data_IF_096965561864
#
_entry.id   IF_096965561864
#
_cell.length_a   1.000
_cell.length_b   1.000
_cell.length_c   1.000
_cell.angle_alpha   90.00
_cell.angle_beta   90.00
_cell.angle_gamma   90.00
#
_symmetry.space_group_name_H-M   'P 1'
#
loop_
_entity.id
_entity.type
_entity.pdbx_description
1 polymer ?
#
# COMPACT_ATOMS: atom_id res chain seq x y z
N UNK A 1 24.37 40.82 24.23
CA UNK A 1 25.12 39.75 23.84
C UNK A 1 24.25 38.22 24.61
N UNK A 2 23.71 37.22 24.06
CA UNK A 2 23.81 36.42 24.23
C UNK A 2 25.08 35.43 24.78
N UNK A 3 24.48 33.96 25.85
CA UNK A 3 25.68 33.05 26.38
C UNK A 3 26.00 32.60 24.69
N UNK A 4 24.88 32.33 23.61
CA UNK A 4 25.26 31.43 22.29
C UNK A 4 26.22 32.73 21.48
N UNK A 5 25.38 33.30 20.72
CA UNK A 5 26.51 34.83 20.84
C UNK A 5 28.13 34.71 21.12
N UNK A 6 28.06 34.84 21.95
CA UNK A 6 29.67 35.15 23.02
C UNK A 6 30.01 33.62 22.64
N UNK A 7 29.54 32.14 22.41
CA UNK A 7 30.36 31.13 22.29
C UNK A 7 30.60 31.12 21.07
N UNK A 8 29.98 31.59 20.00
CA UNK A 8 29.73 31.53 18.33
C UNK A 8 31.10 32.67 18.24
N UNK A 9 31.30 33.87 18.80
CA UNK A 9 32.07 35.17 18.55
C UNK A 9 33.58 34.64 18.83
N UNK A 10 33.67 33.29 19.75
CA UNK A 10 34.75 33.44 20.15
C UNK A 10 35.59 32.00 20.10
N UNK A 11 34.52 31.41 20.19
CA UNK A 11 35.18 29.69 19.93
C UNK A 11 36.55 29.70 18.83
N UNK A 12 36.41 30.32 18.37
CA UNK A 12 37.68 29.87 17.03
C UNK A 12 38.85 31.90 17.04
N UNK A 13 39.07 31.89 18.41
CA UNK A 13 39.93 32.99 18.11
C UNK A 13 41.00 32.15 18.95
N UNK A 14 42.32 32.54 18.82
CA UNK A 14 43.65 32.07 18.80
C UNK A 14 44.03 31.98 20.88
N UNK A 15 43.04 32.84 21.31
CA UNK A 15 43.21 32.83 22.99
C UNK A 15 42.21 31.95 23.39
N UNK A 16 41.74 31.13 22.94
CA UNK A 16 40.30 30.02 23.24
C UNK A 16 41.59 28.90 22.87
N UNK A 17 42.24 28.76 21.44
CA UNK A 17 42.64 27.81 21.40
C UNK A 17 44.02 27.35 22.45
N UNK A 18 44.57 28.71 22.73
CA UNK A 18 45.72 28.16 23.86
C UNK A 18 45.76 28.26 25.40
N UNK A 19 44.55 29.09 25.62
CA UNK A 19 44.56 28.78 27.39
C UNK A 19 43.37 27.65 27.47
N UNK A 20 43.51 27.91 28.77
CA UNK A 20 43.18 26.12 29.14
C UNK A 20 42.18 26.73 29.92
N UNK A 21 42.14 28.01 30.93
CA UNK A 21 41.20 28.62 31.45
C UNK A 21 40.01 29.21 30.77
N UNK A 22 40.47 30.22 29.56
CA UNK A 22 39.63 30.48 28.58
C UNK A 22 38.73 29.83 28.02
N UNK A 23 39.11 27.93 27.31
CA UNK A 23 38.34 27.07 27.40
C UNK A 23 36.91 26.73 28.06
N UNK A 24 37.78 26.99 29.59
CA UNK A 24 36.71 26.08 30.89
C UNK A 24 35.81 27.54 30.77
N UNK A 25 35.60 28.90 30.59
CA UNK A 25 34.80 29.83 30.51
C UNK A 25 33.58 29.10 29.32
N UNK A 26 34.14 29.02 28.29
CA UNK A 26 33.24 28.46 26.77
C UNK A 26 32.86 27.08 27.48
N UNK A 27 33.09 26.59 27.95
CA UNK A 27 32.03 24.86 28.09
C UNK A 27 31.60 25.46 29.59
N UNK A 28 31.69 26.65 30.21
CA UNK A 28 30.64 26.94 31.37
C UNK A 28 29.58 27.02 30.71
N UNK A 29 29.44 27.98 29.91
CA UNK A 29 28.57 28.96 29.39
C UNK A 29 28.19 28.15 28.39
N UNK A 30 28.20 26.93 27.95
CA UNK A 30 27.30 25.64 27.42
C UNK A 30 26.01 25.12 28.12
N UNK A 31 26.55 25.35 29.70
CA UNK A 31 25.40 24.52 30.57
C UNK A 31 24.61 25.74 30.90
N UNK A 32 24.58 26.86 30.07
CA UNK A 32 23.36 27.76 30.73
C UNK A 32 22.62 27.98 29.40
N UNK A 33 23.14 27.43 28.07
CA UNK A 33 22.28 27.03 27.12
C UNK A 33 20.59 26.89 26.71
N UNK A 34 19.62 27.19 26.55
CA UNK A 34 18.80 26.54 26.51
C UNK A 34 18.29 25.22 25.61
N UNK A 35 17.72 24.50 25.12
CA UNK A 35 17.53 23.53 24.22
C UNK A 35 17.77 23.85 22.94
N UNK A 36 16.99 24.94 22.56
CA UNK A 36 17.15 25.22 21.35
C UNK A 36 18.23 26.46 21.06
N UNK A 37 18.92 26.95 21.80
CA UNK A 37 20.50 27.45 21.77
C UNK A 37 21.27 26.21 21.37
N UNK A 38 20.86 25.34 22.06
CA UNK A 38 21.82 24.16 22.17
C UNK A 38 22.05 23.29 20.62
N UNK A 39 20.85 23.36 20.39
CA UNK A 39 20.53 22.75 18.86
C UNK A 39 21.27 23.51 18.06
N UNK A 40 21.47 25.37 18.22
CA UNK A 40 21.73 25.90 16.89
C UNK A 40 23.10 25.93 17.16
N UNK A 41 23.71 25.99 18.55
CA UNK A 41 25.09 26.01 18.68
C UNK A 41 25.85 24.58 18.23
N UNK A 42 25.23 22.85 18.09
CA UNK A 42 25.43 21.84 17.32
C UNK A 42 25.68 21.69 16.20
N UNK A 43 23.99 22.49 15.51
CA UNK A 43 24.64 22.43 13.84
C UNK A 43 24.97 23.41 13.42
N UNK A 44 26.07 24.80 13.91
CA UNK A 44 27.01 24.85 13.95
C UNK A 44 28.13 24.38 14.12
N UNK A 45 28.35 23.99 14.72
CA UNK A 45 29.85 23.36 14.75
C UNK A 45 30.20 22.48 14.48
N UNK A 46 29.24 21.52 14.08
CA UNK A 46 28.63 20.23 13.48
C UNK A 46 29.69 20.35 11.80
N UNK A 47 29.15 21.74 11.30
CA UNK A 47 29.69 22.09 10.35
C UNK A 47 31.35 22.50 9.99
N UNK A 48 31.85 23.71 11.31
CA UNK A 48 32.85 23.40 11.06
C UNK A 48 34.09 23.22 12.46
N UNK A 49 33.55 21.93 12.90
CA UNK A 49 34.72 21.34 14.44
C UNK A 49 35.77 20.06 14.51
N UNK A 50 35.55 19.68 12.49
CA UNK A 50 36.82 18.71 12.39
C UNK A 50 38.28 20.08 11.75
N UNK A 51 37.85 21.68 12.45
CA UNK A 51 38.90 22.42 11.39
C UNK A 51 39.36 23.09 13.39
N UNK A 52 39.31 23.13 14.60
CA UNK A 52 39.19 23.61 15.53
C UNK A 52 39.67 22.83 17.13
N UNK A 53 40.01 22.40 17.66
CA UNK A 53 39.99 21.52 19.00
C UNK A 53 39.19 22.19 19.88
N UNK A 54 38.94 23.35 20.16
CA UNK A 54 37.74 23.86 21.11
C UNK A 54 36.33 23.75 20.55
N UNK A 55 36.27 24.00 19.39
CA UNK A 55 35.13 23.38 18.51
C UNK A 55 34.63 22.23 18.13
N UNK A 56 35.28 21.25 18.60
CA UNK A 56 35.18 19.91 18.85
C UNK A 56 34.52 19.90 20.54
N UNK A 57 35.74 19.92 21.51
CA UNK A 57 35.21 20.41 22.74
C UNK A 57 33.68 20.74 23.57
N UNK A 58 33.62 21.68 22.78
CA UNK A 58 32.07 22.33 22.71
C UNK A 58 30.98 21.70 22.02
N UNK A 59 31.38 20.94 21.14
CA UNK A 59 30.07 20.05 20.15
C UNK A 59 29.89 18.98 21.49
N UNK A 60 30.57 18.34 22.04
CA UNK A 60 30.75 17.63 22.49
C UNK A 60 30.04 17.83 24.24
N UNK A 61 30.82 18.84 24.50
CA UNK A 61 29.98 19.29 25.86
C UNK A 61 28.57 19.45 25.47
N UNK A 62 28.21 20.11 24.18
CA UNK A 62 26.85 20.22 23.79
C UNK A 62 25.70 19.25 23.88
N UNK A 63 26.42 18.74 23.20
CA UNK A 63 25.55 16.85 23.46
C UNK A 63 25.36 16.13 24.46
N UNK A 64 26.64 16.10 25.24
CA UNK A 64 25.88 15.86 27.05
C UNK A 64 24.95 16.66 27.68
N UNK A 65 25.00 17.83 27.33
CA UNK A 65 24.17 18.79 28.33
C UNK A 65 22.66 18.53 27.11
N UNK A 66 22.63 18.45 25.90
CA UNK A 66 21.42 18.17 25.26
C UNK A 66 21.08 16.62 25.60
N UNK A 67 21.99 15.81 26.01
CA UNK A 67 21.90 14.09 26.72
C UNK A 67 21.40 14.18 28.27
N UNK A 68 22.15 15.38 29.24
CA UNK A 68 20.96 15.54 30.08
C UNK A 68 19.99 16.12 30.34
N UNK A 69 19.59 16.51 29.04
CA UNK A 69 18.00 17.11 28.81
C UNK A 69 17.37 16.27 27.69
N UNK A 70 17.79 15.77 27.61
CA UNK A 70 17.11 14.43 27.39
C UNK A 70 16.08 13.61 28.33
N UNK A 71 15.06 13.90 28.05
CA UNK A 71 14.36 12.97 29.03
C UNK A 71 13.77 12.14 28.27
N UNK A 72 14.03 10.77 29.26
CA UNK A 72 13.24 9.41 29.27
C UNK A 72 13.43 8.65 28.78
N UNK A 73 14.84 8.07 28.03
CA UNK A 73 15.40 6.96 27.67
C UNK A 73 14.65 5.70 28.25
N UNK A 74 14.23 5.61 29.22
CA UNK A 74 13.87 4.33 30.02
C UNK A 74 12.94 4.51 31.27
N UNK A 75 12.16 5.54 30.80
CA UNK A 75 10.91 6.02 32.05
C UNK A 75 9.82 4.53 31.92
N UNK A 76 9.63 4.69 32.83
CA UNK A 76 8.09 3.83 33.33
C UNK A 76 6.78 4.42 32.40
N UNK A 77 6.52 3.74 31.35
CA UNK A 77 5.05 3.84 30.65
C UNK A 77 4.38 4.91 32.12
N UNK A 78 3.87 4.38 33.05
CA UNK A 78 3.33 5.65 34.02
C UNK A 78 3.95 6.82 34.15
N UNK A 79 5.04 6.82 34.03
CA UNK A 79 5.61 8.51 34.09
C UNK A 79 5.31 8.93 33.08
N UNK A 80 5.23 8.51 31.55
CA UNK A 80 5.27 9.13 30.15
C UNK A 80 3.82 9.31 30.41
N UNK A 81 3.11 8.02 30.80
CA UNK A 81 1.63 8.90 30.99
C UNK A 81 1.24 9.96 31.65
N UNK A 82 1.53 10.15 32.54
CA UNK A 82 1.18 11.43 33.33
C UNK A 82 1.63 12.36 32.89
N UNK A 83 2.83 12.46 32.29
CA UNK A 83 3.56 13.68 31.80
C UNK A 83 2.98 14.41 30.49
N UNK A 84 2.39 13.00 29.64
CA UNK A 84 1.37 13.19 28.58
C UNK A 84 0.20 14.31 28.89
N UNK A 85 0.05 13.18 29.94
CA UNK A 85 -1.31 14.02 30.23
C UNK A 85 -1.76 15.30 31.09
N UNK A 86 -0.48 16.06 31.68
CA UNK A 86 -0.20 16.62 32.05
C UNK A 86 0.23 17.94 31.08
N UNK A 87 -0.93 18.69 30.51
CA UNK A 87 -0.12 19.63 29.29
C UNK A 87 0.17 20.91 29.60
N UNK A 88 0.42 20.95 31.24
CA UNK A 88 1.41 21.94 31.99
C UNK A 88 3.07 21.82 31.84
N UNK A 89 3.57 20.61 31.62
CA UNK A 89 4.79 20.07 31.52
C UNK A 89 5.18 20.27 30.58
N UNK A 90 4.80 20.98 29.30
CA UNK A 90 5.69 21.16 28.36
C UNK A 90 6.51 19.99 27.31
N UNK A 91 6.11 18.53 27.99
CA UNK A 91 6.59 17.43 27.55
C UNK A 91 5.74 16.64 26.65
N UNK A 92 4.68 16.99 26.53
CA UNK A 92 3.77 16.14 26.01
C UNK A 92 4.01 15.38 24.18
N UNK A 93 4.68 16.85 23.60
CA UNK A 93 4.83 15.70 22.24
C UNK A 93 5.88 15.11 22.40
N UNK A 94 7.04 15.00 23.03
CA UNK A 94 8.61 14.06 23.66
C UNK A 94 7.27 12.23 24.31
N UNK A 95 6.73 12.98 25.12
CA UNK A 95 6.29 11.44 25.61
C UNK A 95 5.15 11.00 25.04
N UNK A 96 4.51 11.65 23.88
CA UNK A 96 3.49 11.29 22.65
C UNK A 96 4.22 10.49 21.82
N UNK A 97 5.37 11.33 21.66
CA UNK A 97 6.38 10.08 20.68
C UNK A 97 7.18 8.55 21.26
N UNK A 98 7.08 8.81 22.69
CA UNK A 98 8.12 7.50 23.31
C UNK A 98 6.73 6.76 23.05
N UNK A 99 5.88 6.73 23.96
CA UNK A 99 4.43 5.87 24.23
C UNK A 99 4.00 5.80 22.76
N UNK A 100 4.15 6.22 21.80
CA UNK A 100 4.13 5.50 19.99
C UNK A 100 4.64 4.68 19.86
N UNK A 101 5.87 4.89 20.10
CA UNK A 101 7.15 4.06 19.63
C UNK A 101 7.38 2.91 19.99
N UNK A 102 6.67 3.10 21.40
CA UNK A 102 6.79 1.53 22.45
C UNK A 102 5.70 0.78 22.69
N UNK A 103 4.40 1.39 22.01
CA UNK A 103 3.19 0.71 22.15
C UNK A 103 3.56 -0.82 21.74
N UNK A 104 4.21 -1.17 20.67
CA UNK A 104 3.93 -2.55 20.05
C UNK A 104 4.63 -3.49 20.94
N UNK A 105 5.55 -2.80 22.01
CA UNK A 105 6.24 -3.76 22.52
C UNK A 105 5.58 -3.40 24.58
N UNK A 106 4.83 -3.31 24.73
CA UNK A 106 4.07 -3.42 25.83
C UNK A 106 3.00 -4.35 26.01
N UNK A 107 2.89 -4.56 27.57
CA UNK A 107 1.79 -5.45 27.74
C UNK A 107 0.59 -5.42 27.19
N UNK A 108 -0.67 -6.18 26.94
CA UNK A 108 -1.99 -5.66 26.58
C UNK A 108 -2.37 -4.63 27.40
N UNK A 109 -2.31 -4.60 28.66
CA UNK A 109 -3.33 -3.74 29.69
C UNK A 109 -2.56 -2.66 29.75
N UNK A 110 -1.08 -2.61 29.25
CA UNK A 110 -0.64 -1.25 29.32
C UNK A 110 -0.87 -0.15 28.25
N UNK A 111 -1.21 -1.44 27.12
CA UNK A 111 -1.36 -0.52 25.66
C UNK A 111 -2.71 0.02 25.70
N UNK A 112 -3.85 -0.31 26.71
CA UNK A 112 -5.09 -0.16 26.89
C UNK A 112 -5.00 1.27 27.46
N UNK A 113 -4.03 1.06 28.71
CA UNK A 113 -3.79 2.67 29.49
C UNK A 113 -3.32 3.56 28.32
N UNK A 114 -2.65 3.03 27.73
CA UNK A 114 -1.50 4.71 26.15
C UNK A 114 -3.02 4.79 25.36
N UNK A 115 -3.92 3.75 25.16
CA UNK A 115 -5.11 4.22 24.13
C UNK A 115 -6.17 4.78 24.82
N UNK A 116 -6.69 4.65 26.17
CA UNK A 116 -7.42 5.70 26.81
C UNK A 116 -6.66 7.05 26.55
N UNK A 117 -5.50 7.06 27.36
CA UNK A 117 -5.21 8.78 27.26
C UNK A 117 -5.02 9.11 25.90
N UNK A 118 -4.93 8.57 24.75
CA UNK A 118 -4.81 8.96 23.72
C UNK A 118 -6.10 9.67 23.08
N UNK A 119 -7.06 8.29 23.07
CA UNK A 119 -8.27 8.74 22.73
C UNK A 119 -9.32 10.48 23.65
N UNK A 120 -8.40 10.52 25.19
CA UNK A 120 -8.84 11.34 25.72
C UNK A 120 -8.06 12.90 25.12
N UNK A 121 -7.29 12.42 24.39
CA UNK A 121 -6.39 13.71 23.96
C UNK A 121 -6.63 14.82 22.52
N UNK A 122 -5.55 15.05 22.23
CA UNK A 122 -6.13 15.54 20.73
C UNK A 122 -6.36 15.16 19.12
N UNK A 123 -7.45 15.90 18.81
CA UNK A 123 -7.27 15.51 17.48
C UNK A 123 -6.51 14.15 16.55
N UNK A 124 -5.31 15.15 17.21
CA UNK A 124 -4.11 13.43 16.00
C UNK A 124 -3.99 12.70 16.76
N UNK A 125 -3.83 12.70 18.48
CA UNK A 125 -3.74 11.11 19.10
C UNK A 125 -5.03 10.47 19.37
N UNK A 126 -5.97 10.62 18.74
CA UNK A 126 -7.27 10.27 18.65
C UNK A 126 -7.16 9.61 17.68
N UNK A 127 -7.03 10.10 16.08
CA UNK A 127 -7.17 9.37 15.02
C UNK A 127 -5.77 8.18 15.31
N UNK A 128 -4.63 8.50 15.86
CA UNK A 128 -3.87 7.28 16.07
C UNK A 128 -4.25 6.46 16.70
N UNK A 129 -5.04 6.66 17.91
CA UNK A 129 -5.46 5.36 18.26
C UNK A 129 -6.96 5.02 17.98
N UNK A 130 -7.77 5.28 17.08
CA UNK A 130 -9.02 4.60 16.31
C UNK A 130 -7.95 3.83 15.08
N UNK A 131 -7.14 4.63 14.22
CA UNK A 131 -6.41 3.21 13.59
C UNK A 131 -5.75 2.25 14.24
N UNK A 132 -5.66 2.20 16.14
CA UNK A 132 -4.73 1.00 16.67
C UNK A 132 -6.21 0.57 16.62
N UNK A 133 -7.16 0.54 17.56
CA UNK A 133 -8.47 -0.02 17.47
C UNK A 133 -9.35 -0.87 16.19
N UNK A 134 -8.79 0.06 14.69
CA UNK A 134 -8.94 -0.44 13.63
C UNK A 134 -8.45 -2.24 13.40
N UNK A 135 -7.45 -2.17 13.89
CA UNK A 135 -6.75 -3.23 14.19
C UNK A 135 -7.01 -4.21 15.25
N UNK A 136 -6.65 -3.75 16.53
CA UNK A 136 -6.56 -4.93 17.78
C UNK A 136 -8.02 -4.14 18.89
N UNK A 137 -9.39 -4.16 18.36
CA UNK A 137 -10.54 -4.07 19.45
C UNK A 137 -10.68 -4.66 20.13
N UNK A 138 -11.06 -3.75 21.40
CA UNK A 138 -11.10 -4.09 22.75
C UNK A 138 -12.39 -3.64 23.43
N UNK A 139 -13.54 -4.53 23.81
CA UNK A 139 -15.01 -3.74 23.93
C UNK A 139 -14.63 -2.75 24.84
N UNK A 140 -13.60 -3.03 25.97
CA UNK A 140 -12.96 -1.89 26.95
C UNK A 140 -13.29 -0.55 26.38
N UNK A 141 -13.56 -0.24 25.00
CA UNK A 141 -12.94 1.36 24.40
C UNK A 141 -14.63 1.37 24.38
N UNK A 142 -15.87 0.59 24.13
CA UNK A 142 -16.87 0.81 23.98
C UNK A 142 -17.35 2.26 24.09
N UNK A 143 -17.71 2.54 25.27
CA UNK A 143 -17.97 3.81 25.52
C UNK A 143 -16.99 4.89 25.28
N UNK A 144 -16.15 4.43 25.14
CA UNK A 144 -15.01 6.08 25.14
C UNK A 144 -15.09 6.36 23.49
N UNK A 145 -15.38 5.45 22.58
CA UNK A 145 -15.35 5.42 21.20
C UNK A 145 -16.81 6.05 20.72
N UNK A 146 -18.00 5.97 21.47
CA UNK A 146 -19.31 6.15 21.32
C UNK A 146 -19.64 7.38 21.93
N UNK A 147 -18.63 7.96 23.01
CA UNK A 147 -19.22 9.60 23.24
C UNK A 147 -17.95 10.25 22.23
N UNK A 148 -16.81 10.19 21.53
CA UNK A 148 -16.15 10.55 20.89
C UNK A 148 -16.71 10.86 19.59
N UNK A 149 -17.67 9.69 19.07
CA UNK A 149 -18.26 9.52 17.56
C UNK A 149 -19.58 10.59 17.94
N UNK A 150 -19.96 10.36 19.03
CA UNK A 150 -21.57 11.22 19.36
C UNK A 150 -21.08 12.80 19.14
N UNK A 151 -20.02 12.96 19.95
CA UNK A 151 -19.21 14.34 20.23
C UNK A 151 -18.66 15.11 18.79
N UNK A 152 -17.58 14.47 17.67
CA UNK A 152 -16.65 14.86 17.22
C UNK A 152 -17.50 14.47 15.74
N UNK A 153 -17.80 13.26 15.27
CA UNK A 153 -17.97 12.72 13.72
C UNK A 153 -17.03 12.02 13.40
N UNK A 154 -15.83 12.39 13.71
CA UNK A 154 -14.25 11.97 13.03
C UNK A 154 -14.51 10.46 12.24
N UNK A 155 -14.09 10.55 10.93
CA UNK A 155 -14.03 9.67 9.70
C UNK A 155 -13.30 8.42 10.39
N UNK A 156 -12.37 8.54 10.82
CA UNK A 156 -11.56 7.50 11.34
C UNK A 156 -12.56 7.25 12.82
N UNK A 157 -13.02 7.70 13.40
CA UNK A 157 -13.89 7.26 14.39
C UNK A 157 -15.05 6.12 13.67
N UNK A 158 -15.47 6.74 12.98
CA UNK A 158 -17.16 5.83 12.02
C UNK A 158 -16.12 4.99 11.28
N UNK A 159 -14.96 4.91 10.80
CA UNK A 159 -14.54 3.35 10.93
C UNK A 159 -14.71 2.01 11.79
N UNK A 160 -14.14 2.58 13.03
CA UNK A 160 -14.16 2.46 14.00
C UNK A 160 -15.81 1.29 14.95
N UNK A 161 -16.80 2.60 14.71
CA UNK A 161 -18.17 2.30 14.78
C UNK A 161 -18.77 1.19 13.76
N UNK A 162 -18.37 1.62 12.20
CA UNK A 162 -18.72 0.31 11.26
C UNK A 162 -18.19 -0.97 11.83
N UNK A 163 -17.36 -0.90 12.75
CA UNK A 163 -16.49 -2.34 12.03
C UNK A 163 -17.49 -3.42 13.37
N UNK A 164 -16.97 -2.23 14.53
CA UNK A 164 -17.26 -3.37 15.98
C UNK A 164 -18.52 -2.80 16.86
N UNK A 165 -18.93 -1.69 16.32
CA UNK A 165 -20.59 -1.91 17.10
C UNK A 165 -21.50 -2.21 16.58
N UNK A 166 -22.17 -2.22 17.41
CA UNK A 166 -24.02 -3.10 17.20
C UNK A 166 -24.73 -2.75 16.00
N UNK A 167 -25.29 -3.42 15.10
CA UNK A 167 -25.87 -2.98 13.98
C UNK A 167 -26.71 -2.19 13.75
N UNK A 168 -27.55 -2.18 15.03
CA UNK A 168 -28.48 -1.55 15.18
C UNK A 168 -28.06 -0.02 15.38
N UNK A 169 -27.17 0.50 16.34
CA UNK A 169 -26.11 1.53 16.51
C UNK A 169 -25.80 2.11 14.92
N UNK A 170 -25.52 1.21 14.38
CA UNK A 170 -25.03 2.25 12.92
C UNK A 170 -25.51 2.06 11.67
N UNK A 171 -26.69 1.69 11.74
CA UNK A 171 -27.83 1.93 11.16
C UNK A 171 -28.56 3.40 11.91
N UNK A 172 -28.50 3.45 12.86
CA UNK A 172 -29.10 4.40 13.18
C UNK A 172 -28.64 5.39 12.89
N UNK A 173 -27.58 5.58 13.22
CA UNK A 173 -26.57 6.40 12.66
C UNK A 173 -25.71 6.53 11.11
N UNK A 174 -26.44 5.88 10.44
CA UNK A 174 -26.21 5.43 9.00
C UNK A 174 -26.07 6.95 8.12
N UNK A 175 -26.65 8.08 8.38
CA UNK A 175 -26.58 9.11 7.75
C UNK A 175 -25.23 9.66 7.82
N UNK A 176 -24.77 9.43 8.82
CA UNK A 176 -23.57 10.23 9.26
C UNK A 176 -22.63 9.48 9.09
N UNK A 177 -22.42 8.15 9.04
CA UNK A 177 -21.88 6.59 8.67
C UNK A 177 -21.21 7.14 7.53
N UNK A 178 -22.29 6.97 6.66
CA UNK A 178 -22.26 6.93 4.67
C UNK A 178 -21.39 8.50 4.67
N UNK A 179 -20.36 8.36 4.51
CA UNK A 179 -19.44 9.46 4.19
C UNK A 179 -18.40 8.73 2.99
N UNK A 180 -17.75 9.73 2.15
CA UNK A 180 -17.43 9.30 1.08
C UNK A 180 -16.36 7.64 1.48
N UNK A 181 -16.02 6.75 0.81
CA UNK A 181 -15.17 5.16 1.49
C UNK A 181 -15.44 4.63 2.17
N UNK A 182 -17.05 4.59 2.63
CA UNK A 182 -17.41 3.85 3.78
C UNK A 182 -18.76 2.89 3.34
N UNK A 183 -18.93 3.38 2.09
CA UNK A 183 -20.32 2.78 1.75
C UNK A 183 -20.29 1.27 1.93
N UNK A 184 -18.96 0.50 0.87
CA UNK A 184 -18.43 -0.85 1.32
C UNK A 184 -18.85 -1.36 2.34
N UNK A 185 -17.67 -0.48 3.41
CA UNK A 185 -18.06 -1.40 4.70
C UNK A 185 -19.35 -0.96 5.48
N UNK A 186 -19.88 -0.09 5.12
CA UNK A 186 -21.56 0.06 5.72
C UNK A 186 -22.40 -1.51 4.88
N UNK A 187 -22.08 -1.73 3.85
CA UNK A 187 -22.88 -2.81 3.20
C UNK A 187 -22.14 -4.36 3.87
N UNK A 188 -20.85 -4.13 4.20
CA UNK A 188 -20.72 -5.42 4.79
C UNK A 188 -21.43 -5.64 6.25
N UNK A 189 -21.55 -4.44 6.88
CA UNK A 189 -21.80 -4.27 8.15
C UNK A 189 -23.76 -4.91 8.59
N UNK A 190 -24.20 -3.97 7.11
CA UNK A 190 -25.56 -3.82 7.50
C UNK A 190 -26.42 -4.95 6.42
N UNK A 191 -25.60 -5.49 5.66
CA UNK A 191 -26.24 -6.41 4.92
C UNK A 191 -27.45 -7.43 5.15
N UNK A 192 -27.52 -7.53 6.48
CA UNK A 192 -28.40 -8.71 7.18
C UNK A 192 -29.64 -7.88 8.23
N UNK A 193 -29.46 -6.51 8.28
CA UNK A 193 -30.39 -6.12 8.80
C UNK A 193 -31.43 -5.36 8.30
N UNK A 194 -32.72 -5.87 8.86
CA UNK A 194 -34.12 -6.07 7.61
C UNK A 194 -34.42 -4.28 7.00
N UNK A 195 -33.67 -3.42 7.36
CA UNK A 195 -34.19 -2.18 6.95
C UNK A 195 -33.05 -1.57 5.98
N UNK A 196 -31.94 -2.29 5.69
CA UNK A 196 -31.35 -1.87 4.99
C UNK A 196 -30.94 -2.46 3.52
N UNK A 197 -31.12 -1.65 2.14
CA UNK A 197 -30.67 -2.24 1.27
C UNK A 197 -29.42 -1.80 0.81
N UNK A 198 -28.74 -2.65 0.16
CA UNK A 198 -27.70 -2.13 -0.72
C UNK A 198 -28.23 -1.91 -2.22
N UNK A 199 -27.63 0.00 -2.41
CA UNK A 199 -27.81 0.31 -3.39
C UNK A 199 -26.30 0.01 -4.36
N UNK A 200 -26.85 -0.73 -5.43
CA UNK A 200 -25.00 -1.15 -6.62
C UNK A 200 -25.07 -0.14 -6.77
N UNK A 201 -25.45 0.61 -7.44
CA UNK A 201 -24.97 1.88 -8.33
C UNK A 201 -23.78 3.13 -7.17
N UNK A 202 -24.28 2.75 -6.30
CA UNK A 202 -23.27 3.67 -5.27
C UNK A 202 -21.91 2.77 -5.21
N UNK A 203 -21.87 1.32 -5.71
CA UNK A 203 -20.83 1.00 -5.30
C UNK A 203 -19.63 0.92 -6.20
N UNK A 204 -20.02 1.94 -7.65
CA UNK A 204 -19.53 2.59 -8.82
C UNK A 204 -18.42 3.58 -8.09
N UNK A 205 -18.60 4.20 -7.05
CA UNK A 205 -18.49 5.46 -6.69
C UNK A 205 -17.22 5.30 -5.53
N UNK A 206 -16.71 3.97 -5.02
CA UNK A 206 -16.13 3.52 -3.71
C UNK A 206 -14.96 3.01 -4.26
N UNK A 207 -13.72 3.46 -4.10
CA UNK A 207 -12.25 2.75 -4.91
C UNK A 207 -12.10 1.71 -4.85
N UNK A 208 -12.20 0.60 -3.76
CA UNK A 208 -11.47 -0.25 -3.44
C UNK A 208 -11.57 -1.71 -4.12
N UNK A 209 -11.85 -1.43 -5.83
CA UNK A 209 -11.84 -2.53 -6.58
C UNK A 209 -11.69 -1.88 -8.24
N UNK A 210 -11.15 -0.49 -8.37
CA UNK A 210 -11.17 0.19 -9.59
C UNK A 210 -12.07 -0.08 -10.80
N UNK A 211 -13.07 0.26 -10.28
CA UNK A 211 -14.52 0.36 -11.26
C UNK A 211 -15.29 -1.04 -11.49
N UNK A 212 -15.14 -1.64 -10.53
CA UNK A 212 -15.68 -3.26 -10.80
C UNK A 212 -16.98 -3.70 -9.92
N UNK A 213 -18.25 -2.75 -9.98
CA UNK A 213 -19.08 -2.54 -8.92
C UNK A 213 -19.71 -4.27 -9.12
N UNK A 214 -19.60 -5.37 -9.38
CA UNK A 214 -20.27 -6.13 -9.88
C UNK A 214 -18.92 -7.49 -8.91
N UNK A 215 -17.54 -6.79 -8.43
CA UNK A 215 -17.09 -7.69 -8.12
C UNK A 215 -16.96 -7.69 -6.69
N UNK A 216 -17.52 -5.43 -6.46
CA UNK A 216 -17.02 -5.44 -5.12
C UNK A 216 -18.86 -5.84 -4.49
N UNK A 217 -19.76 -5.66 -5.08
CA UNK A 217 -20.78 -6.79 -4.40
C UNK A 217 -20.50 -8.13 -3.59
N UNK A 218 -19.69 -8.83 -5.30
CA UNK A 218 -19.52 -10.04 -4.46
C UNK A 218 -18.65 -10.21 -3.71
N UNK A 219 -17.40 -9.14 -3.50
CA UNK A 219 -16.87 -9.25 -2.08
C UNK A 219 -17.66 -8.59 -0.71
N UNK A 220 -18.81 -7.90 -1.01
CA UNK A 220 -19.13 -7.83 0.16
C UNK A 220 -20.22 -9.35 0.37
N UNK A 221 -20.78 -10.03 -0.03
CA UNK A 221 -21.59 -11.21 0.05
C UNK A 221 -20.54 -11.69 0.82
N UNK A 222 -19.41 -11.80 0.03
CA UNK A 222 -18.32 -12.96 0.76
C UNK A 222 -17.55 -12.55 1.86
N UNK A 223 -17.37 -11.39 2.52
CA UNK A 223 -17.20 -11.01 3.81
C UNK A 223 -17.90 -11.16 4.72
N UNK A 224 -19.54 -10.71 4.31
CA UNK A 224 -20.37 -11.06 5.26
C UNK A 224 -21.68 -12.33 5.16
N UNK A 225 -20.51 -13.87 5.00
CA UNK A 225 -21.18 -14.78 4.55
C UNK A 225 -22.41 -14.77 4.01
N UNK A 226 -22.97 -13.78 3.04
CA UNK A 226 -24.32 -14.22 2.79
C UNK A 226 -24.15 -15.19 1.43
N UNK A 227 -25.78 -15.61 0.95
CA UNK A 227 -25.93 -16.53 -0.17
C UNK A 227 -25.67 -15.44 -1.52
N UNK A 228 -25.58 -16.47 -1.97
CA UNK A 228 -25.44 -16.00 -3.86
C UNK A 228 -25.96 -17.17 -4.52
N UNK A 229 -26.42 -16.51 -5.21
CA UNK A 229 -27.37 -17.16 -6.91
C UNK A 229 -26.19 -18.07 -7.20
N UNK A 230 -26.40 -19.27 -7.83
CA UNK A 230 -25.45 -20.13 -8.40
C UNK A 230 -25.00 -19.82 -9.62
N UNK A 231 -23.45 -19.82 -9.96
CA UNK A 231 -22.84 -19.38 -11.23
C UNK A 231 -23.07 -17.93 -11.60
N UNK A 232 -23.77 -16.81 -9.94
CA UNK A 232 -23.14 -15.93 -10.47
C UNK A 232 -22.07 -14.65 -10.31
N UNK A 233 -21.03 -15.74 -9.16
CA UNK A 233 -19.61 -15.69 -9.07
C UNK A 233 -18.77 -15.39 -10.64
N UNK A 234 -19.16 -17.10 -11.19
CA UNK A 234 -18.92 -17.09 -12.63
C UNK A 234 -19.18 -16.49 -13.37
N UNK A 235 -20.28 -15.89 -13.34
CA UNK A 235 -20.50 -14.83 -14.49
C UNK A 235 -19.96 -13.36 -14.13
N UNK A 236 -19.82 -12.95 -13.11
CA UNK A 236 -18.88 -11.70 -12.36
C UNK A 236 -17.70 -11.93 -13.11
N UNK A 237 -17.67 -13.07 -12.46
CA UNK A 237 -16.06 -13.50 -12.97
C UNK A 237 -15.27 -12.97 -15.03
N UNK A 238 -16.42 -13.75 -15.73
CA UNK A 238 -16.62 -13.85 -17.03
C UNK A 238 -16.72 -12.47 -17.84
N UNK A 239 -17.41 -11.87 -17.02
CA UNK A 239 -17.73 -11.12 -17.47
C UNK A 239 -16.91 -9.61 -17.19
N UNK A 240 -16.17 -9.82 -16.10
CA UNK A 240 -15.43 -8.32 -16.23
C UNK A 240 -13.77 -8.81 -16.66
N UNK A 241 -13.59 -10.56 -17.08
CA UNK A 241 -12.56 -10.68 -18.11
C UNK A 241 -12.77 -10.16 -19.57
N UNK A 242 -14.19 -9.89 -19.82
CA UNK A 242 -14.15 -9.59 -21.16
C UNK A 242 -13.88 -8.22 -20.91
N UNK A 243 -14.35 -7.27 -19.86
CA UNK A 243 -14.17 -5.78 -19.89
C UNK A 243 -12.98 -5.64 -19.90
N UNK A 244 -11.67 -6.39 -18.97
CA UNK A 244 -10.64 -5.95 -19.00
C UNK A 244 -10.00 -6.66 -19.96
N UNK A 245 -10.25 -7.35 -21.08
CA UNK A 245 -9.73 -7.27 -22.47
C UNK A 245 -10.05 -6.45 -23.27
N UNK A 246 -10.99 -5.68 -23.19
CA UNK A 246 -11.88 -4.54 -24.06
C UNK A 246 -10.75 -3.18 -23.28
N UNK A 247 -9.91 -3.29 -22.54
CA UNK A 247 -9.62 -1.94 -22.03
C UNK A 247 -8.21 -1.89 -21.78
N UNK A 248 -7.65 -3.07 -21.60
CA UNK A 248 -6.00 -3.32 -21.04
C UNK A 248 -5.04 -3.91 -22.63
N UNK A 249 -4.76 -3.09 -22.75
CA UNK A 249 -3.56 -3.46 -24.73
C UNK A 249 -2.04 -3.87 -24.41
N UNK A 250 -2.14 -3.48 -23.43
CA UNK A 250 -0.41 -3.39 -22.89
C UNK A 250 0.02 -4.77 -21.36
N UNK A 251 0.52 -5.90 -21.40
CA UNK A 251 0.94 -6.53 -20.20
C UNK A 251 0.52 -5.46 -18.87
N UNK A 252 0.15 -5.54 -17.83
CA UNK A 252 0.00 -4.08 -16.88
C UNK A 252 1.13 -4.31 -15.87
N UNK A 253 1.66 -3.40 -15.67
CA UNK A 253 3.19 -3.86 -14.96
C UNK A 253 3.46 -3.66 -13.47
N UNK A 254 2.28 -3.47 -13.08
CA UNK A 254 1.69 -4.02 -11.84
C UNK A 254 0.32 -4.14 -11.53
N UNK A 255 -0.16 -4.85 -10.69
CA UNK A 255 -1.04 -5.26 -10.19
C UNK A 255 -1.26 -5.59 -8.78
N UNK A 256 -2.83 -4.64 -8.61
CA UNK A 256 -2.59 -3.92 -6.83
C UNK A 256 -1.33 -3.52 -6.51
N UNK A 257 -0.58 -3.94 -5.73
CA UNK A 257 0.84 -3.50 -4.62
C UNK A 257 2.03 -4.54 -5.03
N UNK A 258 1.30 -5.82 -6.32
CA UNK A 258 2.36 -6.40 -6.63
C UNK A 258 2.98 -6.20 -8.34
N UNK A 259 4.41 -6.47 -8.51
CA UNK A 259 5.09 -6.44 -9.89
C UNK A 259 4.23 -7.31 -10.66
N UNK A 260 3.28 -7.24 -11.30
CA UNK A 260 3.03 -8.32 -12.69
C UNK A 260 4.40 -8.66 -13.52
N UNK A 261 4.77 -9.26 -13.62
CA UNK A 261 5.63 -10.12 -14.47
C UNK A 261 5.45 -10.92 -15.40
N UNK A 262 4.79 -10.36 -16.59
CA UNK A 262 4.34 -11.50 -17.77
C UNK A 262 5.53 -12.20 -18.29
N UNK A 263 7.05 -11.47 -18.57
CA UNK A 263 7.89 -11.67 -18.75
C UNK A 263 8.17 -13.31 -18.45
N UNK A 264 8.74 -13.19 -16.96
CA UNK A 264 8.74 -13.90 -16.09
C UNK A 264 7.83 -15.19 -16.42
N UNK A 265 6.12 -15.22 -16.30
CA UNK A 265 5.49 -16.24 -16.41
C UNK A 265 5.85 -16.73 -18.02
N UNK A 266 5.58 -16.18 -18.74
CA UNK A 266 6.28 -16.77 -20.08
C UNK A 266 7.69 -18.10 -19.86
N UNK A 267 8.44 -17.43 -19.19
CA UNK A 267 9.98 -17.82 -19.27
C UNK A 267 10.21 -19.18 -17.75
N UNK A 268 8.92 -19.37 -17.29
CA UNK A 268 8.41 -20.21 -16.48
C UNK A 268 7.54 -20.94 -16.99
N UNK A 269 7.16 -20.79 -17.87
CA UNK A 269 5.70 -22.03 -18.47
C UNK A 269 4.45 -21.98 -17.74
N UNK A 270 4.28 -20.82 -16.78
CA UNK A 270 3.12 -20.52 -16.23
C UNK A 270 2.75 -19.27 -16.23
N UNK A 271 2.32 -19.50 -17.21
CA UNK A 271 1.05 -18.16 -17.87
C UNK A 271 -0.31 -18.64 -17.25
N UNK A 272 -0.91 -17.88 -16.79
CA UNK A 272 -2.42 -18.02 -16.12
C UNK A 272 -2.92 -16.81 -15.57
N UNK A 273 -4.67 -16.77 -15.86
CA UNK A 273 -4.97 -15.91 -15.57
C UNK A 273 -5.69 -15.22 -14.19
N UNK A 274 -5.40 -16.12 -13.15
CA UNK A 274 -4.84 -16.06 -11.44
C UNK A 274 -3.91 -14.81 -11.27
N UNK A 275 -3.52 -14.49 -11.96
CA UNK A 275 -2.53 -13.45 -11.69
C UNK A 275 -2.78 -12.18 -11.74
N UNK A 276 -4.61 -12.02 -12.34
CA UNK A 276 -4.95 -10.67 -12.48
C UNK A 276 -5.72 -10.55 -11.58
N UNK A 277 -5.60 -9.41 -10.54
CA UNK A 277 -6.36 -8.14 -9.84
C UNK A 277 -8.11 -8.90 -9.39
N UNK A 278 -8.58 -8.89 -10.03
CA UNK A 278 -10.05 -9.34 -10.31
C UNK A 278 -10.40 -10.51 -10.02
N UNK A 279 -9.31 -11.17 -10.87
CA UNK A 279 -9.75 -12.59 -10.84
C UNK A 279 -9.06 -13.40 -9.62
N UNK A 280 -8.22 -13.01 -9.18
CA UNK A 280 -7.78 -13.04 -7.58
C UNK A 280 -8.45 -12.82 -6.23
N UNK A 281 -9.23 -11.69 -6.76
CA UNK A 281 -10.48 -11.25 -5.80
C UNK A 281 -11.32 -12.14 -5.77
N UNK A 282 -12.09 -12.24 -7.09
CA UNK A 282 -13.43 -13.44 -7.31
C UNK A 282 -13.17 -14.54 -7.10
N UNK A 283 -11.55 -15.25 -7.21
CA UNK A 283 -11.58 -16.50 -6.55
C UNK A 283 -11.06 -16.46 -4.97
N UNK A 284 -10.67 -15.84 -4.52
CA UNK A 284 -10.59 -15.46 -3.20
C UNK A 284 -12.50 -15.35 -2.33
N UNK A 285 -13.89 -14.64 -3.22
CA UNK A 285 -15.28 -14.24 -2.87
C UNK A 285 -15.50 -15.85 -3.29
N UNK A 286 -15.47 -16.27 -3.79
CA UNK A 286 -15.91 -18.52 -4.60
C UNK A 286 -15.33 -18.91 -3.09
N UNK A 287 -14.28 -18.70 -3.04
CA UNK A 287 -13.48 -19.74 -1.54
C UNK A 287 -14.07 -19.48 -0.31
N UNK A 288 -14.13 -18.15 0.19
CA UNK A 288 -15.12 -17.65 1.05
C UNK A 288 -16.56 -18.20 1.42
N UNK A 289 -17.23 -17.87 0.17
CA UNK A 289 -19.07 -18.78 -0.26
C UNK A 289 -18.67 -19.75 -0.54
N UNK A 290 -17.87 -20.60 -0.09
CA UNK A 290 -17.71 -22.20 -0.18
C UNK A 290 -18.06 -22.74 -2.18
N UNK A 291 -18.13 -22.40 -2.86
CA UNK A 291 -18.00 -22.46 -4.19
C UNK A 291 -17.21 -23.12 -4.76
N UNK A 292 -17.00 -24.48 -4.52
CA UNK A 292 -16.46 -25.26 -4.77
C UNK A 292 -15.93 -25.75 -6.18
N UNK A 293 -17.09 -26.23 -6.48
CA UNK A 293 -17.18 -26.45 -7.94
C UNK A 293 -17.09 -25.64 -8.83
N UNK A 294 -17.37 -24.63 -8.51
CA UNK A 294 -16.97 -23.29 -9.39
C UNK A 294 -15.54 -22.51 -9.59
N UNK A 295 -14.90 -23.20 -8.43
CA UNK A 295 -13.24 -22.98 -8.52
C UNK A 295 -12.23 -24.72 -8.92
N UNK A 296 -13.00 -25.47 -9.33
CA UNK A 296 -12.37 -26.50 -9.77
C UNK A 296 -13.05 -26.40 -11.53
N UNK A 297 -14.04 -25.67 -11.66
CA UNK A 297 -14.12 -25.16 -13.71
C UNK A 297 -13.40 -24.33 -13.94
N UNK A 298 -12.88 -22.88 -12.94
CA UNK A 298 -12.05 -22.36 -13.27
C UNK A 298 -10.44 -22.77 -13.60
N UNK A 299 -10.32 -23.30 -12.79
CA UNK A 299 -8.95 -23.98 -12.55
C UNK A 299 -8.71 -24.85 -14.17
N UNK A 300 -9.53 -26.03 -14.07
CA UNK A 300 -9.80 -26.67 -15.52
C UNK A 300 -9.63 -25.85 -16.88
N UNK A 301 -10.40 -24.84 -16.36
CA UNK A 301 -10.94 -23.29 -18.00
C UNK A 301 -8.81 -22.61 -17.95
N UNK A 302 -9.04 -21.93 -16.36
CA UNK A 302 -7.40 -21.55 -16.70
C UNK A 302 -6.38 -22.47 -17.35
N UNK A 303 -6.52 -24.11 -16.99
CA UNK A 303 -5.19 -24.61 -17.75
C UNK A 303 -5.81 -24.93 -18.99
N UNK A 304 -6.78 -24.99 -19.67
CA UNK A 304 -7.32 -24.94 -20.64
C UNK A 304 -6.33 -23.66 -21.62
N UNK A 305 -6.86 -22.67 -20.81
CA UNK A 305 -6.20 -21.34 -21.70
C UNK A 305 -4.94 -21.32 -21.88
N UNK A 306 -3.88 -21.65 -20.95
CA UNK A 306 -2.63 -22.23 -20.61
C UNK A 306 -2.10 -23.16 -21.65
N UNK A 307 -3.02 -24.02 -21.91
CA UNK A 307 -2.66 -25.21 -22.97
C UNK A 307 -2.69 -24.52 -24.18
N UNK A 308 -3.69 -23.78 -24.71
CA UNK A 308 -3.92 -23.53 -25.51
C UNK A 308 -2.86 -22.39 -26.36
N UNK A 309 -2.52 -21.27 -25.38
CA UNK A 309 -1.33 -21.02 -25.38
C UNK A 309 0.05 -21.21 -25.88
N UNK A 310 0.09 -22.05 -25.05
CA UNK A 310 1.48 -22.96 -25.38
C UNK A 310 1.93 -24.26 -26.53
N UNK A 311 0.50 -24.26 -27.08
CA UNK A 311 0.10 -24.85 -27.96
C UNK A 311 0.68 -24.23 -29.49
N UNK A 312 0.39 -22.72 -29.53
CA UNK A 312 0.75 -21.81 -30.32
C UNK A 312 2.14 -21.76 -30.86
N UNK A 313 2.14 -21.92 -32.24
CA UNK A 313 3.30 -22.39 -32.83
C UNK A 313 4.11 -20.51 -32.75
N UNK A 314 3.43 -19.39 -32.94
CA UNK A 314 3.32 -18.19 -33.06
C UNK A 314 4.77 -17.74 -32.12
N UNK A 315 3.63 -18.15 -30.37
CA UNK A 315 4.57 -18.21 -29.29
C UNK A 315 5.87 -19.03 -28.71
N UNK A 316 6.07 -20.13 -29.89
CA UNK A 316 7.42 -20.85 -29.75
C UNK A 316 8.42 -19.63 -30.80
N UNK A 317 7.75 -18.99 -31.61
CA UNK A 317 8.69 -18.43 -32.47
C UNK A 317 8.90 -17.22 -31.67
N UNK A 318 8.18 -16.49 -30.88
CA UNK A 318 8.39 -14.71 -30.38
C UNK A 318 9.31 -15.19 -29.18
N UNK A 319 9.17 -16.01 -28.46
CA UNK A 319 9.63 -16.71 -27.29
C UNK A 319 11.62 -16.89 -27.50
N UNK A 320 11.65 -17.53 -28.95
CA UNK A 320 13.14 -17.23 -28.91
C UNK A 320 13.81 -16.19 -29.68
N UNK A 321 13.01 -15.15 -30.03
CA UNK A 321 13.38 -13.92 -30.53
C UNK A 321 13.63 -12.20 -29.31
N UNK A 322 13.39 -12.64 -28.10
CA UNK A 322 13.41 -12.03 -26.85
C UNK A 322 13.56 -10.40 -27.43
N UNK A 323 12.80 -9.91 -27.19
CA UNK A 323 12.68 -8.17 -27.65
C UNK A 323 11.26 -7.63 -26.68
N UNK A 324 11.16 -6.83 -27.23
CA UNK A 324 10.43 -5.86 -25.83
C UNK A 324 9.21 -5.78 -26.46
N UNK A 325 9.18 -5.98 -27.71
CA UNK A 325 8.19 -6.05 -29.20
C UNK A 325 7.41 -7.14 -28.85
N UNK A 326 8.26 -8.41 -28.88
CA UNK A 326 7.79 -9.92 -28.96
C UNK A 326 6.63 -10.30 -27.89
N UNK A 327 7.34 -9.01 -26.70
CA UNK A 327 6.61 -9.05 -25.50
C UNK A 327 4.64 -8.84 -25.42
N UNK A 328 5.16 -7.57 -26.43
CA UNK A 328 3.42 -7.10 -26.20
C UNK A 328 3.01 -8.36 -27.43
N UNK A 329 3.43 -8.97 -28.51
CA UNK A 329 2.98 -9.19 -29.54
C UNK A 329 2.33 -10.49 -28.57
N UNK A 330 2.72 -11.08 -27.51
CA UNK A 330 3.15 -12.38 -26.75
C UNK A 330 1.62 -12.15 -25.95
N UNK A 331 1.76 -10.98 -25.15
CA UNK A 331 0.27 -10.60 -24.66
C UNK A 331 -0.73 -10.15 -25.05
N UNK A 332 -0.88 -9.77 -26.60
CA UNK A 332 -1.91 -9.78 -27.92
C UNK A 332 -2.54 -11.44 -27.97
N UNK A 333 -1.63 -12.06 -28.28
CA UNK A 333 -1.46 -13.82 -28.10
C UNK A 333 -2.22 -14.61 -27.28
N UNK A 334 -2.08 -13.85 -26.00
CA UNK A 334 -2.68 -14.07 -24.66
C UNK A 334 -3.99 -14.17 -24.38
N UNK A 335 -3.69 -12.62 -25.12
CA UNK A 335 -5.47 -12.27 -24.57
C UNK A 335 -6.65 -12.84 -25.66
N UNK A 336 -6.18 -13.07 -26.88
CA UNK A 336 -6.92 -13.91 -27.69
C UNK A 336 -7.02 -14.74 -27.47
N UNK A 337 -5.98 -15.91 -26.89
CA UNK A 337 -6.14 -17.21 -26.52
C UNK A 337 -7.22 -16.96 -25.49
N UNK A 338 -7.57 -16.11 -24.54
CA UNK A 338 -8.28 -15.74 -23.18
C UNK A 338 -9.91 -15.94 -23.83
N UNK A 339 -9.80 -15.10 -24.72
CA UNK A 339 -10.93 -15.02 -25.76
C UNK A 339 -11.63 -15.73 -25.90
N UNK A 340 -10.88 -16.87 -27.33
CA UNK A 340 -11.03 -18.35 -27.78
C UNK A 340 -11.50 -19.05 -26.60
N UNK A 341 -11.11 -19.13 -25.86
CA UNK A 341 -11.22 -19.82 -24.45
C UNK A 341 -12.53 -19.16 -23.67
N UNK A 342 -13.05 -18.16 -23.71
CA UNK A 342 -14.06 -17.93 -22.91
C UNK A 342 -15.43 -18.70 -23.06
N UNK A 343 -16.84 -18.53 -22.67
CA UNK A 343 -17.93 -18.93 -22.97
C UNK A 343 -18.39 -18.14 -24.20
N UNK A 344 -19.33 -19.09 -25.12
CA UNK A 344 -19.71 -18.33 -26.37
C UNK A 344 -20.51 -16.84 -25.42
N UNK A 345 -21.52 -16.78 -24.49
CA UNK A 345 -22.00 -15.66 -24.33
C UNK A 345 -20.99 -14.24 -23.93
N UNK A 346 -19.92 -14.51 -23.24
CA UNK A 346 -18.70 -13.52 -23.44
C UNK A 346 -17.71 -13.35 -24.09
N UNK A 347 -17.75 -14.22 -25.26
CA UNK A 347 -16.90 -13.80 -26.08
C UNK A 347 -17.54 -12.82 -26.61
N UNK A 348 -18.99 -12.87 -27.52
CA UNK A 348 -19.47 -11.38 -27.96
C UNK A 348 -19.51 -10.04 -27.11
N UNK A 349 -18.71 -9.95 -25.61
CA UNK A 349 -18.92 -8.74 -24.86
C UNK A 349 -17.60 -8.27 -25.36
N UNK A 350 -16.43 -8.99 -25.99
CA UNK A 350 -15.46 -8.10 -26.47
C UNK A 350 -15.18 -7.61 -27.56
N UNK A 351 -15.33 -6.81 -27.90
CA UNK A 351 -15.37 -5.61 -29.09
C UNK A 351 -13.74 -5.44 -29.64
N UNK A 352 -12.75 -6.24 -29.69
CA UNK A 352 -11.75 -6.20 -29.41
C UNK A 352 -11.98 -7.29 -30.79
N UNK A 353 -11.96 -6.70 -32.06
CA UNK A 353 -10.93 -7.89 -33.32
C UNK A 353 -9.82 -7.21 -33.13
N UNK A 354 -9.39 -8.73 -32.92
CA UNK A 354 -7.11 -8.39 -33.52
C UNK A 354 -7.99 -8.69 -34.70
N UNK A 355 -7.13 -7.55 -34.95
CA UNK A 355 -7.05 -7.39 -36.78
C UNK A 355 -5.25 -7.91 -36.22
N UNK A 356 -5.39 -8.88 -36.55
CA UNK A 356 -3.83 -9.85 -36.97
C UNK A 356 -2.99 -9.05 -38.16
N UNK A 357 -2.08 -8.16 -37.91
CA UNK A 357 -2.02 -7.44 -39.16
C UNK A 357 -1.64 -8.57 -40.04
N UNK A 358 -2.36 -8.12 -41.59
CA UNK A 358 -2.03 -9.39 -42.55
C UNK A 358 -0.73 -9.32 -42.84
N UNK A 359 -0.38 -10.85 -42.83
CA UNK A 359 1.86 -11.38 -42.61
C UNK A 359 1.79 -9.98 -43.53
N UNK A 360 2.85 -9.53 -43.52
CA UNK A 360 3.20 -8.91 -44.56
C UNK A 360 4.57 -9.81 -44.74
N UNK A 361 3.33 -10.30 -46.34
CA UNK A 361 5.20 -11.53 -46.32
C UNK A 361 5.95 -10.40 -46.86
N UNK A 362 7.04 -10.43 -46.31
CA UNK A 362 8.60 -9.90 -46.20
C UNK A 362 9.09 -10.43 -47.71
N UNK A 363 9.45 -10.16 -48.22
CA UNK A 363 9.81 -10.13 -49.57
C UNK A 363 11.20 -11.22 -49.50
N UNK A 364 11.29 -11.79 -50.26
CA UNK A 364 12.30 -12.76 -50.49
C UNK A 364 13.78 -11.58 -50.10
N UNK A 365 13.60 -10.62 -50.52
CA UNK A 365 14.73 -9.64 -51.18
C UNK A 365 14.63 -8.75 -49.84
N UNK A 366 13.67 -8.65 -48.92
CA UNK A 366 14.10 -7.81 -47.54
C UNK A 366 14.44 -8.72 -46.69
N UNK A 367 14.29 -9.91 -46.42
CA UNK A 367 14.74 -11.88 -45.83
C UNK A 367 16.45 -11.29 -45.99
N UNK A 368 16.73 -11.13 -47.56
CA UNK A 368 17.90 -11.53 -47.68
C UNK A 368 18.82 -10.02 -47.09
N UNK A 369 18.07 -8.67 -47.41
CA UNK A 369 18.90 -7.49 -46.72
C UNK A 369 19.56 -7.89 -45.05
N UNK A 370 18.26 -8.57 -44.36
CA UNK A 370 18.20 -8.58 -42.78
C UNK A 370 19.31 -9.55 -42.60
N UNK A 371 19.63 -10.92 -43.20
CA UNK A 371 20.44 -11.48 -42.75
C UNK A 371 21.18 -11.85 -43.62
N UNK A 372 22.64 -11.89 -43.81
CA UNK A 372 23.73 -11.78 -44.59
C UNK A 372 24.20 -13.35 -44.60
N UNK A 373 24.14 -13.83 -43.52
CA UNK A 373 24.98 -15.26 -43.54
C UNK A 373 23.30 -16.71 -44.12
N UNK A 374 22.27 -15.81 -43.97
CA UNK A 374 21.24 -17.20 -44.98
C UNK A 374 21.39 -16.74 -46.39
N UNK A 375 21.90 -15.42 -46.68
CA UNK A 375 21.46 -15.37 -47.85
C UNK A 375 23.08 -15.88 -48.86
N UNK A 376 24.16 -15.86 -47.95
CA UNK A 376 24.93 -16.60 -48.12
C UNK A 376 25.27 -17.99 -48.74
N UNK A 377 24.19 -18.74 -47.63
CA UNK A 377 23.55 -19.96 -47.93
C UNK A 377 22.65 -20.42 -49.13
N UNK A 378 22.16 -19.71 -49.28
CA UNK A 378 20.91 -19.66 -50.64
C UNK A 378 21.35 -19.38 -51.62
N UNK A 379 22.50 -18.49 -51.63
CA UNK A 379 23.86 -18.29 -53.26
C UNK A 379 24.36 -19.21 -53.35
N UNK A 380 24.97 -20.03 -52.11
CA UNK A 380 25.56 -21.27 -52.45
C UNK A 380 24.85 -22.54 -52.73
N UNK A 381 23.74 -22.70 -52.01
CA UNK A 381 23.55 -24.12 -52.56
C UNK A 381 22.26 -23.71 -53.16
N UNK A 382 22.19 -22.97 -54.20
CA UNK A 382 20.90 -22.92 -54.96
C UNK A 382 19.51 -23.08 -54.36
N UNK A 383 19.34 -22.71 -53.31
CA UNK A 383 17.88 -22.75 -52.69
C UNK A 383 17.04 -21.91 -53.37
N UNK A 384 15.99 -22.13 -53.16
CA UNK A 384 14.50 -21.26 -53.08
C UNK A 384 14.14 -20.78 -52.44
N UNK A 385 13.62 -19.84 -52.14
CA UNK A 385 12.10 -19.58 -50.90
C UNK A 385 11.64 -19.65 -51.30
N UNK A 386 10.66 -20.81 -50.60
CA UNK A 386 9.29 -20.87 -50.83
C UNK A 386 8.63 -20.63 -49.69
#
# INVERSE_FOLDING_TARGET
MSALDYILANYQQEKYQENLAERTVLKALVHTLNKEELLRLQKKLKRGSSKWSVGKGLYEEAIKVLGKIQPHKNESISALLKAFTDKQSGLVAETRAELRDRFGKQSFLTQRKILKAMLHASKQDRMWAYNRLNYSWDDFFFEDVQDLWEQYHEKECGTVVIKHFPKEYVYDNLSALDIQGNYTNLCIKLIHHPKFQIDKERLKEDFVFYGHPEVEYLYILAKSKSKIEKGEATRTLFNQMAVFINIVNTPPQIIGNRAYNFERQIEDGNVTTKHLDFVSCVLWCMGELGLVEELIAFDEWDNMVKHRFYSNEEVEYLTRGYNTDCIKELWNLYRQTIVECLPREYQQLVQVIFISPPRQQVSPEEMKQCNPALNTLVDQLGLEFT
#
